data_IF_967924238344
#
_entry.id   IF_967924238344
#
_cell.length_a   1.000
_cell.length_b   1.000
_cell.length_c   1.000
_cell.angle_alpha   90.00
_cell.angle_beta   90.00
_cell.angle_gamma   90.00
#
_symmetry.space_group_name_H-M   'P 1'
#
loop_
_entity.id
_entity.type
_entity.pdbx_description
1 polymer ?
#
# COMPACT_ATOMS: atom_id res chain seq x y z
N UNK A 1 7.06 -3.74 13.60
CA UNK A 1 6.50 -4.70 12.55
C UNK A 1 5.26 -3.90 12.37
N UNK A 2 4.97 -4.13 10.86
CA UNK A 2 3.74 -3.34 10.36
C UNK A 2 2.79 -4.11 10.36
N UNK A 3 1.01 -3.82 10.68
CA UNK A 3 0.16 -4.46 10.94
C UNK A 3 -0.25 -4.88 9.35
N UNK A 4 -0.61 -5.83 9.58
CA UNK A 4 -1.24 -6.46 8.02
C UNK A 4 -2.75 -6.86 8.01
N UNK A 5 -3.35 -6.73 7.06
CA UNK A 5 -4.99 -6.97 6.59
C UNK A 5 -5.44 -8.47 5.55
N UNK A 6 -6.05 -8.44 6.03
CA UNK A 6 -6.46 -9.95 5.06
C UNK A 6 -7.42 -9.43 3.66
N UNK A 7 -6.74 -9.94 2.54
CA UNK A 7 -7.43 -9.26 1.62
C UNK A 7 -7.92 -10.70 0.77
N UNK A 8 -9.53 -10.80 0.55
CA UNK A 8 -9.87 -12.22 -0.74
C UNK A 8 -9.73 -11.77 -1.43
N UNK A 9 -9.47 -12.42 -2.38
CA UNK A 9 -9.57 -12.94 -4.14
C UNK A 9 -10.27 -13.77 -3.96
N UNK A 10 -11.41 -13.44 -4.90
CA UNK A 10 -12.66 -14.70 -5.39
C UNK A 10 -11.72 -14.96 -7.34
N UNK A 11 -10.91 -15.82 -7.35
CA UNK A 11 -10.92 -16.23 -8.94
C UNK A 11 -11.63 -17.53 -9.07
N UNK A 12 -12.45 -17.80 -10.26
CA UNK A 12 -13.03 -18.48 -10.88
C UNK A 12 -13.74 -19.67 -9.81
N UNK A 13 -14.01 -18.95 -8.77
CA UNK A 13 -15.38 -19.29 -7.62
C UNK A 13 -14.21 -20.23 -6.44
N UNK A 14 -13.21 -20.05 -6.45
CA UNK A 14 -12.08 -19.74 -5.66
C UNK A 14 -11.75 -18.85 -4.65
N UNK A 15 -11.83 -18.83 -3.66
CA UNK A 15 -11.61 -17.64 -2.41
C UNK A 15 -9.73 -18.38 -1.87
N UNK A 16 -8.93 -17.22 -2.27
CA UNK A 16 -7.48 -17.15 -1.61
C UNK A 16 -7.76 -16.48 -0.22
N UNK A 17 -7.29 -16.20 0.56
CA UNK A 17 -6.91 -15.40 1.50
C UNK A 17 -5.74 -14.83 1.56
N UNK A 18 -5.14 -13.69 1.19
CA UNK A 18 -3.78 -13.33 1.12
C UNK A 18 -3.72 -11.61 2.28
N UNK A 19 -2.92 -11.33 2.64
CA UNK A 19 -2.35 -10.24 3.44
C UNK A 19 -1.47 -9.30 2.61
N UNK A 20 -2.15 -8.02 3.05
CA UNK A 20 -0.99 -6.79 2.89
C UNK A 20 -1.23 -6.10 4.12
N UNK A 21 0.39 -5.24 3.69
CA UNK A 21 0.57 -4.14 4.78
C UNK A 21 -0.28 -2.96 4.67
N UNK A 22 -1.26 -2.58 3.48
CA UNK A 22 -1.48 -1.46 3.20
C UNK A 22 -3.04 -1.66 3.56
N UNK A 23 -3.69 -0.21 3.71
CA UNK A 23 -4.90 0.11 3.35
C UNK A 23 -5.68 0.76 3.35
N UNK A 24 -6.79 0.79 2.63
CA UNK A 24 -7.17 2.02 1.50
C UNK A 24 -8.21 2.78 2.91
N UNK A 25 -7.51 4.10 2.28
CA UNK A 25 -7.96 5.25 3.10
C UNK A 25 -9.13 5.77 2.42
N UNK A 26 -8.99 5.93 1.06
CA UNK A 26 -10.16 6.82 -0.21
C UNK A 26 -9.57 6.07 -1.24
N UNK A 27 -11.10 5.71 -1.49
CA UNK A 27 -10.90 5.29 -2.91
C UNK A 27 -12.22 5.84 -3.92
N UNK A 28 -12.01 6.76 -4.97
CA UNK A 28 -12.82 7.40 -5.79
C UNK A 28 -12.44 6.66 -7.22
N UNK A 29 -13.05 7.02 -8.32
CA UNK A 29 -13.52 6.97 -9.76
C UNK A 29 -12.60 7.79 -10.43
N UNK A 30 -11.74 8.41 -9.30
CA UNK A 30 -10.08 8.94 -10.23
C UNK A 30 -8.79 9.02 -8.95
N UNK A 31 -9.32 8.63 -8.36
CA UNK A 31 -8.13 8.51 -7.81
C UNK A 31 -8.15 7.39 -6.29
N UNK A 32 -6.94 6.81 -5.82
CA UNK A 32 -6.88 5.92 -4.81
C UNK A 32 -5.92 6.09 -3.54
N UNK A 33 -6.00 6.05 -2.50
CA UNK A 33 -5.13 6.70 -1.49
C UNK A 33 -5.19 4.92 -0.57
N UNK A 34 -3.82 4.17 -0.49
CA UNK A 34 -3.08 3.50 0.68
C UNK A 34 -2.62 3.88 1.55
N UNK A 35 -2.56 3.46 2.80
CA UNK A 35 -1.64 3.83 3.60
C UNK A 35 -0.94 2.58 4.75
N UNK A 36 0.30 2.95 5.37
CA UNK A 36 0.91 1.54 6.22
C UNK A 36 1.67 2.58 7.07
N UNK A 37 1.94 2.01 8.69
CA UNK A 37 1.95 2.38 9.47
C UNK A 37 3.73 1.74 9.53
N UNK A 38 4.86 2.40 9.48
CA UNK A 38 6.26 2.16 10.54
C UNK A 38 6.22 2.39 11.53
N UNK A 39 7.60 2.19 12.56
CA UNK A 39 7.58 2.28 13.92
C UNK A 39 8.52 3.56 13.41
N UNK A 40 8.20 4.38 14.92
CA UNK A 40 9.33 5.81 14.97
C UNK A 40 10.92 5.57 14.86
N UNK A 41 11.71 5.75 14.42
CA UNK A 41 13.32 6.00 14.90
C UNK A 41 13.67 5.30 12.70
N UNK A 42 12.86 4.69 12.08
CA UNK A 42 13.10 4.41 10.95
C UNK A 42 13.65 5.92 9.82
N UNK A 43 14.80 5.79 9.33
CA UNK A 43 14.78 6.41 8.17
C UNK A 43 14.20 6.60 7.05
N UNK A 44 14.19 7.84 6.33
CA UNK A 44 13.10 7.84 5.20
C UNK A 44 13.99 6.77 3.70
N UNK A 45 14.93 6.35 4.02
CA UNK A 45 15.94 5.92 2.84
C UNK A 45 15.38 4.15 3.58
N UNK A 46 15.32 3.57 4.77
CA UNK A 46 14.79 2.69 4.98
C UNK A 46 13.11 2.30 4.96
N UNK A 47 12.43 3.33 4.91
CA UNK A 47 10.80 3.27 4.65
C UNK A 47 10.91 3.09 3.31
N UNK A 48 11.21 3.51 2.53
CA UNK A 48 11.69 3.51 0.96
C UNK A 48 11.64 2.19 0.84
N UNK A 49 13.09 1.76 1.12
CA UNK A 49 13.70 0.36 0.75
C UNK A 49 12.33 -0.74 1.07
N UNK A 50 11.78 -0.80 1.87
CA UNK A 50 10.85 -1.77 2.49
C UNK A 50 9.83 -1.75 1.28
N UNK A 51 9.34 0.15 0.93
CA UNK A 51 7.91 0.09 0.32
C UNK A 51 8.75 -0.65 -1.42
N UNK A 52 9.66 -0.58 -1.92
CA UNK A 52 10.07 -0.64 -2.85
C UNK A 52 9.88 -2.65 -2.55
N UNK A 53 10.32 -3.29 -1.91
CA UNK A 53 10.09 -4.43 -1.87
C UNK A 53 8.59 -5.20 -1.59
N UNK A 54 8.15 -4.02 -0.89
CA UNK A 54 6.48 -4.36 -1.06
C UNK A 54 5.77 -4.48 -2.24
N UNK A 55 6.09 -3.23 -3.06
CA UNK A 55 5.69 -2.88 -4.22
C UNK A 55 5.81 -4.33 -5.14
N UNK A 56 6.88 -5.54 -4.72
CA UNK A 56 6.82 -6.89 -5.99
C UNK A 56 5.71 -8.12 -5.58
N UNK A 57 5.91 -7.89 -4.13
CA UNK A 57 4.88 -8.94 -2.98
C UNK A 57 3.65 -8.41 -2.65
N UNK A 58 2.99 -7.51 -2.08
CA UNK A 58 2.38 -7.15 -1.54
C UNK A 58 1.23 -6.93 -2.79
N UNK A 59 -0.25 -7.76 -2.69
CA UNK A 59 -0.87 -8.22 -3.31
C UNK A 59 -1.68 -6.88 -3.94
N UNK A 60 -2.18 -5.94 -2.63
CA UNK A 60 -3.02 -4.95 -2.66
C UNK A 60 -1.85 -3.73 -3.53
N UNK A 61 -0.57 -3.74 -3.41
CA UNK A 61 0.39 -2.48 -4.09
C UNK A 61 0.30 -3.24 -5.25
N UNK A 62 0.88 -4.25 -5.94
CA UNK A 62 0.89 -5.16 -7.35
C UNK A 62 -0.77 -4.82 -8.12
N UNK A 63 -1.47 -4.81 -7.78
CA UNK A 63 -2.67 -4.57 -8.30
C UNK A 63 -3.06 -2.93 -8.80
N UNK A 64 -2.39 -2.18 -7.74
CA UNK A 64 -2.39 -1.14 -8.10
C UNK A 64 -1.25 -0.46 -9.21
N UNK A 65 0.00 -1.26 -9.11
CA UNK A 65 1.37 -1.02 -10.20
C UNK A 65 0.86 -2.06 -11.58
N UNK A 66 0.48 -2.93 -11.24
CA UNK A 66 0.26 -4.26 -12.30
C UNK A 66 -0.54 -3.64 -13.19
N UNK A 67 -1.68 -3.31 -12.57
CA UNK A 67 -2.78 -2.98 -13.61
C UNK A 67 -2.84 -2.36 -14.58
N UNK A 68 -2.15 -1.45 -14.98
CA UNK A 68 -1.74 -0.34 -16.26
C UNK A 68 -3.35 0.42 -16.01
N UNK A 69 -3.97 0.49 -15.11
CA UNK A 69 -5.00 1.46 -14.60
C UNK A 69 -4.85 2.40 -13.85
N UNK A 70 -3.49 2.25 -13.73
CA UNK A 70 -3.17 3.87 -12.78
C UNK A 70 -2.02 4.50 -13.41
N UNK A 71 -1.82 5.68 -12.85
CA UNK A 71 -0.60 6.57 -12.77
C UNK A 71 0.40 6.32 -11.34
N UNK A 72 1.56 7.04 -11.75
CA UNK A 72 2.87 6.34 -10.90
C UNK A 72 1.97 7.21 -9.65
N UNK A 73 2.48 6.34 -8.74
CA UNK A 73 2.32 6.57 -7.31
C UNK A 73 2.92 8.13 -6.85
N UNK A 74 2.61 8.92 -6.05
CA UNK A 74 2.79 9.75 -5.44
C UNK A 74 2.76 9.51 -3.44
N UNK A 75 4.18 9.22 -2.91
CA UNK A 75 4.01 9.07 -1.48
C UNK A 75 4.69 10.25 -0.80
N UNK A 76 3.64 10.29 0.09
CA UNK A 76 4.11 11.30 1.00
C UNK A 76 4.04 10.20 2.64
N UNK A 77 4.69 10.88 3.28
CA UNK A 77 5.36 10.77 4.88
C UNK A 77 4.95 11.37 5.36
N UNK A 78 4.20 11.24 7.27
CA UNK A 78 3.54 12.48 8.29
C UNK A 78 4.23 11.16 9.62
N UNK A 79 5.43 12.01 10.18
CA UNK A 79 5.15 11.27 11.43
C UNK A 79 4.39 12.23 12.32
N UNK A 80 4.16 11.01 13.53
CA UNK A 80 3.49 10.98 14.49
C UNK A 80 4.58 10.86 15.74
N UNK A 81 4.04 11.23 16.98
CA UNK A 81 4.55 10.38 18.29
C UNK A 81 4.80 9.32 18.32
N UNK A 82 4.02 8.55 17.89
CA UNK A 82 4.30 6.88 18.04
C UNK A 82 4.38 6.17 16.76
N UNK A 83 4.50 6.79 15.46
CA UNK A 83 4.26 6.09 13.77
C UNK A 83 5.04 7.03 12.85
N UNK A 84 5.01 6.68 12.29
CA UNK A 84 5.29 7.05 10.50
C UNK A 84 4.58 6.72 10.03
N UNK A 85 3.38 7.47 9.44
CA UNK A 85 2.25 6.86 8.35
C UNK A 85 2.77 7.59 7.35
N UNK A 86 2.65 6.38 6.18
CA UNK A 86 3.24 6.59 4.58
C UNK A 86 1.98 6.25 4.19
N UNK A 87 1.39 7.39 3.32
CA UNK A 87 0.58 7.63 2.24
C UNK A 87 1.00 7.28 0.51
N UNK A 88 0.53 6.66 0.12
CA UNK A 88 0.54 6.07 -1.52
C UNK A 88 -0.34 6.17 -2.25
N UNK A 89 -0.73 7.44 -3.11
CA UNK A 89 -1.68 7.79 -3.80
C UNK A 89 -1.61 7.15 -5.43
N UNK A 90 -2.52 6.63 -5.75
CA UNK A 90 -2.25 6.47 -7.21
C UNK A 90 -3.85 7.10 -8.00
N UNK A 91 -3.43 7.42 -9.05
CA UNK A 91 -4.41 7.99 -10.41
C UNK A 91 -5.41 7.17 -11.26
N UNK A 92 -6.17 7.16 -11.47
CA UNK A 92 -6.44 6.31 -12.24
C UNK A 92 -6.52 6.46 -13.98
N UNK A 93 -6.33 6.48 -14.46
CA UNK A 93 -6.04 6.52 -16.09
C UNK A 93 -7.19 6.53 -16.90
#
# INVERSE_FOLDING_TARGET
MRKTYEVKTITNGYEEIEFTKYRINNETNTKSILSTNFDIGLSVSDILAELCEDMKYDPLLEYYIGSGNFKLPSISMKEYDDNISVFIRFFKI
#
